data_IF_766621145848
#
_entry.id   IF_766621145848
#
_cell.length_a   1.000
_cell.length_b   1.000
_cell.length_c   1.000
_cell.angle_alpha   90.00
_cell.angle_beta   90.00
_cell.angle_gamma   90.00
#
_symmetry.space_group_name_H-M   'P 1'
#
loop_
_entity.id
_entity.type
_entity.pdbx_description
1 polymer ?
#
# COMPACT_ATOMS: atom_id res chain seq x y z
N UNK A 1 -1.94 -63.15 -19.37
CA UNK A 1 -1.85 -62.34 -17.91
C UNK A 1 -1.96 -60.87 -18.27
N UNK A 2 -2.80 -60.35 -18.09
CA UNK A 2 -2.62 -58.57 -18.35
C UNK A 2 -4.03 -58.23 -18.56
N UNK A 3 -4.81 -58.39 -17.86
CA UNK A 3 -6.38 -57.94 -17.99
C UNK A 3 -7.05 -57.76 -17.17
N UNK A 4 -6.48 -58.39 -15.41
CA UNK A 4 -7.43 -57.64 -14.37
C UNK A 4 -6.85 -56.79 -13.87
N UNK A 5 -5.58 -56.27 -13.94
CA UNK A 5 -5.41 -54.30 -13.29
C UNK A 5 -5.99 -53.59 -13.87
N UNK A 6 -7.04 -54.01 -15.29
CA UNK A 6 -7.20 -52.23 -15.90
C UNK A 6 -9.46 -52.66 -15.09
N UNK A 7 -9.57 -53.52 -14.94
CA UNK A 7 -10.94 -53.66 -14.27
C UNK A 7 -11.07 -53.10 -13.17
N UNK A 8 -10.10 -52.89 -11.87
CA UNK A 8 -9.77 -52.45 -10.45
C UNK A 8 -9.55 -50.55 -10.79
N UNK A 9 -8.84 -50.44 -11.52
CA UNK A 9 -8.74 -49.06 -12.08
C UNK A 9 -9.78 -48.48 -12.63
N UNK A 10 -10.56 -48.99 -13.52
CA UNK A 10 -11.79 -48.42 -13.73
C UNK A 10 -12.99 -48.26 -12.93
N UNK A 11 -12.74 -49.30 -11.74
CA UNK A 11 -13.80 -49.14 -10.35
C UNK A 11 -13.81 -47.95 -9.70
N UNK A 12 -11.97 -47.80 -9.06
CA UNK A 12 -11.60 -46.50 -8.66
C UNK A 12 -12.01 -44.82 -9.76
N UNK A 13 -11.47 -44.79 -10.93
CA UNK A 13 -12.26 -43.90 -11.56
C UNK A 13 -13.86 -43.72 -11.72
N UNK A 14 -14.63 -44.83 -11.41
CA UNK A 14 -16.62 -44.90 -11.65
C UNK A 14 -16.92 -43.94 -10.34
N UNK A 15 -15.88 -44.65 -9.18
CA UNK A 15 -16.36 -44.28 -7.69
C UNK A 15 -15.84 -42.64 -7.39
N UNK A 16 -15.02 -42.12 -8.45
CA UNK A 16 -14.51 -40.81 -8.39
C UNK A 16 -15.57 -39.76 -9.16
N UNK A 17 -16.18 -40.52 -10.19
CA UNK A 17 -17.21 -39.59 -10.80
C UNK A 17 -18.39 -39.10 -10.07
N UNK A 18 -18.84 -39.54 -8.77
CA UNK A 18 -19.64 -38.40 -7.99
C UNK A 18 -18.91 -38.06 -7.25
N UNK A 19 -19.13 -36.66 -7.78
CA UNK A 19 -18.52 -35.39 -7.40
C UNK A 19 -20.20 -34.55 -7.45
N UNK A 20 -20.28 -34.66 -6.23
CA UNK A 20 -21.83 -33.73 -5.70
C UNK A 20 -21.88 -32.60 -6.07
N UNK A 21 -22.65 -32.05 -6.95
CA UNK A 21 -22.76 -30.69 -7.02
C UNK A 21 -23.39 -29.91 -5.93
N UNK A 22 -22.89 -30.41 -4.99
CA UNK A 22 -23.93 -30.03 -3.46
C UNK A 22 -23.52 -28.95 -2.99
N UNK A 23 -23.79 -27.98 -3.04
CA UNK A 23 -24.00 -26.55 -2.32
C UNK A 23 -24.26 -26.19 -1.30
N UNK A 24 -23.18 -25.86 -0.49
CA UNK A 24 -22.95 -25.55 0.91
C UNK A 24 -21.79 -24.70 1.19
N UNK A 25 -22.63 -23.34 1.58
CA UNK A 25 -21.89 -22.12 1.58
C UNK A 25 -20.75 -21.83 1.13
N UNK A 26 -20.69 -20.48 0.30
CA UNK A 26 -19.85 -19.71 -0.24
C UNK A 26 -19.95 -19.11 1.70
N UNK A 27 -18.74 -19.44 2.22
CA UNK A 27 -18.42 -18.23 3.30
C UNK A 27 -18.40 -17.10 2.09
N UNK A 28 -18.95 -16.05 2.76
CA UNK A 28 -18.73 -14.66 2.29
C UNK A 28 -16.83 -14.48 2.93
N UNK A 29 -16.16 -14.57 2.52
CA UNK A 29 -14.94 -14.11 3.26
C UNK A 29 -14.93 -12.79 2.87
N UNK A 30 -15.55 -11.99 4.14
CA UNK A 30 -15.24 -10.72 3.94
C UNK A 30 -14.06 -10.43 3.73
N UNK A 31 -13.93 -9.98 1.90
CA UNK A 31 -12.27 -9.53 1.58
C UNK A 31 -12.47 -8.22 1.96
N UNK A 32 -11.14 -8.18 2.91
CA UNK A 32 -10.84 -6.75 3.32
C UNK A 32 -11.04 -6.09 2.72
N UNK A 33 -11.44 -4.59 3.13
CA UNK A 33 -12.09 -3.23 2.63
C UNK A 33 -11.33 -3.03 1.69
N UNK A 34 -11.76 -2.62 0.31
CA UNK A 34 -11.80 -1.60 -1.04
C UNK A 34 -11.44 -0.83 -0.91
N UNK A 35 -13.14 -0.90 -0.19
CA UNK A 35 -14.05 0.73 0.12
C UNK A 35 -12.63 1.79 0.94
N UNK A 36 -12.66 1.46 1.96
CA UNK A 36 -11.32 2.52 2.78
C UNK A 36 -10.00 3.04 2.03
N UNK A 37 -9.45 2.05 1.07
CA UNK A 37 -8.69 2.38 0.33
C UNK A 37 -8.90 3.56 -0.70
N UNK A 38 -9.94 2.98 -1.28
CA UNK A 38 -11.02 4.41 -2.30
C UNK A 38 -11.43 5.41 -1.84
N UNK A 39 -11.81 5.17 -0.60
CA UNK A 39 -12.16 6.70 0.13
C UNK A 39 -10.42 7.64 1.06
N UNK A 40 -9.35 6.91 1.14
CA UNK A 40 -8.46 7.34 1.22
C UNK A 40 -8.04 8.23 0.04
N UNK A 41 -8.16 7.09 -1.60
CA UNK A 41 -7.51 7.84 -2.60
C UNK A 41 -8.14 9.27 -3.08
N UNK A 42 -9.46 9.18 -2.99
CA UNK A 42 -10.54 10.42 -2.64
C UNK A 42 -9.89 11.63 -1.97
N UNK A 43 -9.59 11.11 -0.73
CA UNK A 43 -9.03 11.91 -0.17
C UNK A 43 -7.62 13.03 -0.16
N UNK A 44 -6.70 12.11 -1.01
CA UNK A 44 -5.40 12.28 -1.91
C UNK A 44 -5.78 12.90 -2.60
N UNK A 45 -6.14 12.54 -3.72
CA UNK A 45 -6.72 13.66 -4.84
C UNK A 45 -7.37 14.81 -5.12
N UNK A 46 -8.35 14.91 -3.79
CA UNK A 46 -8.53 16.62 -3.01
C UNK A 46 -7.45 17.12 -2.31
N UNK A 47 -6.55 16.65 -1.78
CA UNK A 47 -5.55 17.19 -1.31
C UNK A 47 -4.47 17.72 -2.48
N UNK A 48 -4.22 17.03 -3.49
CA UNK A 48 -3.79 17.21 -4.71
C UNK A 48 -3.88 18.13 -5.30
N UNK A 49 -5.32 18.23 -5.48
CA UNK A 49 -6.65 19.51 -6.39
C UNK A 49 -5.88 20.26 -5.89
N UNK A 50 -6.00 20.58 -4.19
CA UNK A 50 -5.63 21.63 -3.12
C UNK A 50 -4.37 22.42 -3.80
N UNK A 51 -3.38 21.48 -3.38
CA UNK A 51 -2.01 21.71 -3.43
C UNK A 51 -1.99 22.59 -4.99
N UNK A 52 -2.24 22.23 -5.72
CA UNK A 52 -2.06 22.29 -7.09
C UNK A 52 -2.73 23.98 -7.27
N UNK A 53 -3.23 24.09 -6.90
CA UNK A 53 -4.89 25.44 -6.98
C UNK A 53 -3.72 26.46 -5.78
N UNK A 54 -2.95 25.82 -4.76
CA UNK A 54 -2.14 26.68 -3.48
C UNK A 54 -1.43 27.34 -4.41
N UNK A 55 -0.42 26.07 -5.21
CA UNK A 55 0.56 26.79 -6.20
C UNK A 55 0.59 27.80 -6.92
N UNK A 56 -0.58 28.12 -7.73
CA UNK A 56 -0.80 28.99 -8.56
C UNK A 56 -1.48 30.00 -7.57
N UNK A 57 -1.79 30.12 -7.05
CA UNK A 57 -2.15 31.00 -5.70
C UNK A 57 -1.34 31.97 -5.77
N UNK A 58 -1.04 33.31 -5.98
CA UNK A 58 -0.46 34.55 -5.87
C UNK A 58 0.54 34.72 -4.41
N UNK A 59 -0.20 33.85 -3.55
CA UNK A 59 0.50 33.82 -2.02
C UNK A 59 2.19 34.39 -1.63
N UNK A 60 2.53 34.84 -0.72
CA UNK A 60 3.64 35.76 0.18
C UNK A 60 4.39 34.24 -0.24
N UNK A 61 5.63 33.58 -0.28
CA UNK A 61 6.58 33.04 -1.05
C UNK A 61 6.85 32.53 0.52
N UNK A 62 6.91 32.90 1.49
CA UNK A 62 7.42 32.52 3.01
C UNK A 62 6.14 31.43 3.10
N UNK A 63 4.95 31.58 2.85
CA UNK A 63 3.76 31.18 3.19
C UNK A 63 2.98 30.19 2.21
N UNK A 64 3.53 30.36 0.91
CA UNK A 64 3.34 29.35 0.09
C UNK A 64 4.34 27.98 0.48
N UNK A 65 5.53 28.19 0.75
CA UNK A 65 6.67 27.05 0.88
C UNK A 65 6.23 26.45 2.02
N UNK A 66 5.60 26.90 3.12
CA UNK A 66 5.69 26.19 4.85
C UNK A 66 4.07 25.20 4.40
N UNK A 67 2.86 25.76 3.15
CA UNK A 67 1.97 25.27 3.35
C UNK A 67 2.27 24.36 1.87
N UNK A 68 2.74 24.18 1.22
CA UNK A 68 2.90 23.24 -0.02
C UNK A 68 3.67 22.03 0.82
N UNK A 69 4.94 22.20 1.76
CA UNK A 69 5.55 21.44 2.40
C UNK A 69 4.39 20.52 3.31
N UNK A 70 3.48 21.60 3.89
CA UNK A 70 2.79 20.93 5.16
C UNK A 70 1.80 19.38 4.55
N UNK A 71 1.25 20.14 3.29
CA UNK A 71 -0.11 19.76 1.94
C UNK A 71 0.86 17.90 2.01
N UNK A 72 2.52 18.22 1.74
CA UNK A 72 3.40 16.90 0.88
C UNK A 72 3.59 16.16 1.89
N UNK A 73 3.65 16.54 3.16
CA UNK A 73 4.43 15.48 4.26
C UNK A 73 2.50 15.11 4.58
N UNK A 74 1.55 15.50 4.83
CA UNK A 74 0.17 15.31 4.94
C UNK A 74 0.06 13.98 4.10
N UNK A 75 0.18 13.89 3.02
CA UNK A 75 0.48 13.24 1.87
C UNK A 75 1.33 12.07 1.51
N UNK A 76 2.48 12.46 1.98
CA UNK A 76 3.44 11.14 2.44
C UNK A 76 2.76 10.02 3.09
N UNK A 77 2.65 10.80 4.63
CA UNK A 77 2.31 10.33 5.48
C UNK A 77 0.59 9.60 5.38
N UNK A 78 -0.35 10.07 4.68
CA UNK A 78 -1.41 9.50 4.14
C UNK A 78 -0.84 8.14 3.31
N UNK A 79 -0.79 8.25 2.65
CA UNK A 79 0.38 6.74 1.59
C UNK A 79 0.97 5.95 2.17
N UNK A 80 2.29 6.94 3.12
CA UNK A 80 2.65 5.65 3.92
C UNK A 80 1.84 4.37 4.67
N UNK A 81 1.17 5.16 5.40
CA UNK A 81 -0.02 4.32 6.32
C UNK A 81 -1.22 3.65 5.89
N UNK A 82 -1.56 4.25 4.71
CA UNK A 82 -2.37 3.20 4.33
C UNK A 82 -2.32 2.78 3.06
N UNK A 83 -1.71 3.02 1.91
CA UNK A 83 -1.30 2.41 0.66
C UNK A 83 -0.08 1.47 0.79
N UNK A 84 0.98 2.24 1.73
CA UNK A 84 1.82 1.00 1.45
C UNK A 84 1.84 -0.05 3.05
N UNK A 85 0.08 -0.21 3.15
CA UNK A 85 0.18 -1.18 4.15
C UNK A 85 0.15 -1.19 5.48
N UNK A 86 1.74 -0.03 5.86
CA UNK A 86 1.84 -0.07 7.31
C UNK A 86 1.35 -0.49 8.22
N UNK A 87 -0.51 0.39 8.59
CA UNK A 87 -1.60 0.27 9.47
C UNK A 87 -2.01 -1.09 9.40
N UNK A 88 -2.09 -1.87 8.44
CA UNK A 88 -3.16 -3.25 8.16
C UNK A 88 -1.61 -4.12 8.35
N UNK A 89 -0.49 -4.30 8.14
CA UNK A 89 0.34 -4.90 7.87
C UNK A 89 1.16 -5.30 9.03
N UNK A 90 1.87 -6.24 9.51
CA UNK A 90 2.65 -6.40 10.94
C UNK A 90 4.09 -5.11 11.03
N UNK A 91 4.17 -4.68 12.16
CA UNK A 91 4.80 -3.72 13.14
C UNK A 91 6.50 -3.76 12.50
N UNK A 92 6.73 -4.84 11.58
CA UNK A 92 8.21 -5.15 11.09
C UNK A 92 8.10 -4.41 10.00
N UNK A 93 7.36 -4.12 9.54
CA UNK A 93 7.20 -3.43 7.83
C UNK A 93 6.99 -1.56 8.16
N UNK A 94 6.66 -1.51 9.44
CA UNK A 94 7.21 -0.19 9.48
C UNK A 94 8.25 0.34 9.66
N UNK A 95 8.87 -0.61 10.77
CA UNK A 95 10.33 -0.29 11.14
C UNK A 95 11.48 -0.24 10.14
N UNK A 96 11.48 -0.97 9.31
CA UNK A 96 12.34 -0.85 7.93
C UNK A 96 11.86 0.55 7.17
N UNK A 97 10.63 1.32 7.47
CA UNK A 97 10.43 2.13 6.55
C UNK A 97 10.92 3.40 7.17
N UNK A 98 10.86 3.10 8.24
CA UNK A 98 10.99 4.17 9.71
C UNK A 98 12.54 4.40 9.00
N UNK A 99 13.15 3.41 9.57
CA UNK A 99 14.79 3.02 9.28
C UNK A 99 15.16 3.94 8.09
N UNK A 100 14.50 3.68 7.03
CA UNK A 100 14.78 3.91 5.47
C UNK A 100 14.58 5.70 5.98
N UNK A 101 13.66 6.19 6.11
CA UNK A 101 13.49 7.24 6.40
C UNK A 101 14.06 8.61 7.49
N UNK A 102 14.54 8.00 8.34
CA UNK A 102 15.23 8.36 9.28
C UNK A 102 16.72 8.53 8.80
N UNK A 103 17.06 7.66 7.73
CA UNK A 103 18.15 7.43 7.11
C UNK A 103 18.50 8.63 6.10
N UNK A 104 17.61 8.92 5.45
CA UNK A 104 17.52 9.54 4.51
C UNK A 104 17.09 11.25 4.88
N UNK A 105 16.42 11.20 6.27
CA UNK A 105 16.54 12.64 7.15
C UNK A 105 17.92 12.69 7.21
N UNK A 106 18.46 12.02 8.05
CA UNK A 106 20.04 12.09 8.57
C UNK A 106 20.82 12.45 7.32
N UNK A 107 21.02 12.19 6.07
CA UNK A 107 21.96 11.74 4.77
C UNK A 107 21.73 13.14 4.34
N UNK A 108 20.26 13.98 4.32
CA UNK A 108 20.02 15.41 3.84
C UNK A 108 20.25 16.10 4.98
N UNK A 109 20.40 16.28 5.90
CA UNK A 109 21.05 17.15 6.84
C UNK A 109 22.70 17.25 7.27
N UNK A 110 23.13 15.85 7.24
CA UNK A 110 25.10 16.04 6.55
C UNK A 110 24.82 16.81 4.91
N UNK A 111 24.34 16.56 4.07
CA UNK A 111 24.55 17.04 2.75
C UNK A 111 24.16 18.64 3.36
N UNK A 112 23.19 18.72 3.84
CA UNK A 112 23.30 20.49 3.95
C UNK A 112 23.62 21.38 4.80
N UNK A 113 24.47 20.43 6.25
CA UNK A 113 25.62 20.81 7.08
C UNK A 113 26.73 20.69 6.02
N UNK A 114 27.11 19.88 5.52
CA UNK A 114 28.69 20.17 4.39
C UNK A 114 28.43 21.55 3.57
N UNK A 115 27.54 21.51 3.05
CA UNK A 115 27.28 22.50 1.32
C UNK A 115 27.02 23.85 2.54
N UNK A 116 26.43 23.82 3.43
CA UNK A 116 26.73 25.33 4.79
C UNK A 116 28.34 25.41 4.84
N UNK A 117 29.28 24.28 5.22
CA UNK A 117 30.51 24.51 5.79
C UNK A 117 31.46 24.98 4.59
N UNK A 118 31.29 24.47 3.16
CA UNK A 118 31.57 24.75 2.08
C UNK A 118 30.91 26.28 1.19
N UNK A 119 30.10 26.55 1.93
CA UNK A 119 29.18 27.52 0.93
C UNK A 119 30.23 28.89 2.18
N UNK A 120 30.87 28.50 3.04
CA UNK A 120 31.64 30.07 3.74
C UNK A 120 32.95 30.01 3.08
#
# INVERSE_FOLDING_TARGET
MRMEGLDEVRGDIGARGAVEPGETGHVRRRHPSAKEYVRIGVILVVLTTLEVWTSYSGLPHGLLITMLFGLAFVKFALVVLWYMHLRFDDSRYSRFFIMGASGAGILFLVVLLLLKAFAR
#
